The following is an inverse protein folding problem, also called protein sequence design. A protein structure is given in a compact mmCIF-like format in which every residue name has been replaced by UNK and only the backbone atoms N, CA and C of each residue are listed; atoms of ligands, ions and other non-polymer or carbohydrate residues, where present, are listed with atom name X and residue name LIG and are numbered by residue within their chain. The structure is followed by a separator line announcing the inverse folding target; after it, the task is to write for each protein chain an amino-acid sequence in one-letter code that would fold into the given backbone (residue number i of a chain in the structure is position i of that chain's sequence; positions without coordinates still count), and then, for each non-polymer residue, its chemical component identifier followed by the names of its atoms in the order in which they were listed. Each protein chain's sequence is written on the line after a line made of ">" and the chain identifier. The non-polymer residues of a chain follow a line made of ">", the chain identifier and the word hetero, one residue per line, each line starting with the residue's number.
data_IF_942078441101
#
_entry.id   IF_942078441101
#
_cell.length_a   1.000
_cell.length_b   1.000
_cell.length_c   1.000
_cell.angle_alpha   90.00
_cell.angle_beta   90.00
_cell.angle_gamma   90.00
#
_symmetry.space_group_name_H-M   'P 1'
#
loop_
_entity.id
_entity.type
_entity.pdbx_description
1 polymer ?
#
# COMPACT_ATOMS: atom_id res chain seq x y z
N UNK A 1 37.28 -11.06 8.75
CA UNK A 1 36.10 -11.47 9.50
C UNK A 1 34.76 -12.23 8.76
N UNK A 2 34.88 -13.73 9.48
CA UNK A 2 34.68 -15.07 8.51
C UNK A 2 33.27 -15.84 9.05
N UNK A 3 32.40 -14.94 10.55
CA UNK A 3 31.60 -15.38 11.55
C UNK A 3 30.35 -15.77 11.10
N UNK A 4 29.50 -14.55 10.05
CA UNK A 4 28.41 -14.55 9.44
C UNK A 4 27.66 -15.74 9.05
N UNK A 5 28.30 -16.48 8.05
CA UNK A 5 27.77 -17.78 7.42
C UNK A 5 27.82 -18.86 8.33
N UNK A 6 28.62 -18.64 9.33
CA UNK A 6 28.56 -20.21 10.89
C UNK A 6 27.04 -19.80 11.83
N UNK A 7 27.13 -18.71 11.73
CA UNK A 7 25.89 -18.36 12.74
C UNK A 7 24.18 -18.76 11.86
N UNK A 8 24.39 -18.42 10.95
CA UNK A 8 22.87 -18.19 9.74
C UNK A 8 23.03 -19.63 10.20
N UNK A 9 24.14 -20.50 9.40
CA UNK A 9 23.98 -22.58 9.27
C UNK A 9 23.62 -22.85 10.79
N UNK A 10 24.48 -22.44 11.69
CA UNK A 10 24.10 -22.64 12.99
C UNK A 10 22.70 -22.86 13.32
N UNK A 11 22.08 -21.78 13.13
CA UNK A 11 20.66 -21.20 13.22
C UNK A 11 19.51 -21.73 12.47
N UNK A 12 19.94 -21.91 10.99
CA UNK A 12 18.97 -22.59 10.53
C UNK A 12 18.89 -24.22 10.68
N UNK A 13 19.97 -24.84 11.06
CA UNK A 13 20.08 -26.36 11.46
C UNK A 13 19.20 -26.68 12.71
N UNK A 14 19.99 -25.55 13.83
CA UNK A 14 19.15 -25.91 14.79
C UNK A 14 17.13 -25.20 14.97
N UNK A 15 16.68 -24.25 13.70
CA UNK A 15 14.95 -24.28 13.78
C UNK A 15 14.71 -25.49 13.07
N UNK A 16 15.25 -25.92 11.91
CA UNK A 16 15.15 -27.18 11.34
C UNK A 16 15.15 -28.46 12.06
N UNK A 17 16.08 -28.62 13.16
CA UNK A 17 15.67 -30.13 13.97
C UNK A 17 14.47 -29.35 15.20
N UNK A 18 14.45 -28.38 15.61
CA UNK A 18 13.39 -28.17 16.76
C UNK A 18 12.02 -28.45 16.22
N UNK A 19 11.96 -27.83 14.48
CA UNK A 19 10.63 -28.24 14.07
C UNK A 19 10.25 -29.43 13.35
N UNK A 20 11.37 -30.10 13.11
CA UNK A 20 11.10 -31.99 13.55
C UNK A 20 10.84 -32.38 14.40
N UNK A 21 11.70 -31.44 15.67
CA UNK A 21 11.16 -32.63 16.77
C UNK A 21 9.48 -32.11 17.24
N UNK A 22 9.36 -31.32 16.66
CA UNK A 22 7.91 -30.67 17.26
C UNK A 22 7.01 -31.98 16.36
N UNK A 23 7.41 -31.99 14.99
CA UNK A 23 6.41 -32.56 14.00
C UNK A 23 6.27 -34.01 14.95
N UNK A 24 7.42 -34.50 15.28
CA UNK A 24 7.67 -35.84 15.72
C UNK A 24 7.04 -36.16 17.16
N UNK A 25 7.12 -35.33 18.03
CA UNK A 25 5.76 -34.94 19.14
C UNK A 25 4.62 -35.04 19.18
N UNK A 26 4.41 -34.28 18.23
CA UNK A 26 3.09 -33.92 17.73
C UNK A 26 2.41 -35.52 16.98
N UNK A 27 3.27 -35.89 16.18
CA UNK A 27 2.65 -37.33 15.77
C UNK A 27 2.49 -38.45 16.57
N UNK A 28 3.22 -38.68 17.31
CA UNK A 28 3.20 -39.05 18.92
C UNK A 28 2.21 -39.12 19.85
N UNK A 29 2.01 -38.19 20.04
CA UNK A 29 0.68 -37.41 20.88
C UNK A 29 -0.59 -37.94 19.79
N UNK A 30 -1.01 -37.42 18.89
CA UNK A 30 -2.07 -37.90 17.68
C UNK A 30 -2.42 -39.37 17.80
N UNK A 31 -1.12 -40.01 18.25
CA UNK A 31 -1.30 -41.61 17.38
C UNK A 31 -1.47 -42.16 18.51
N UNK A 32 -1.01 -41.90 19.44
CA UNK A 32 -1.38 -42.38 21.57
C UNK A 32 -2.85 -41.73 21.68
N UNK A 33 -3.29 -40.87 21.49
CA UNK A 33 -4.96 -40.56 21.71
C UNK A 33 -5.46 -41.24 20.71
N UNK A 34 -5.12 -41.55 19.15
CA UNK A 34 -6.52 -42.36 18.09
C UNK A 34 -6.07 -44.00 18.73
N UNK A 35 -5.33 -44.11 19.39
CA UNK A 35 -5.47 -45.19 19.95
C UNK A 35 -6.21 -45.66 21.75
N UNK A 36 -6.21 -44.64 22.10
CA UNK A 36 -6.58 -44.46 23.31
C UNK A 36 -8.44 -44.24 23.30
N UNK A 37 -8.99 -43.57 21.98
CA UNK A 37 -10.56 -43.25 21.91
C UNK A 37 -10.92 -43.93 21.00
N UNK A 38 -10.14 -45.49 20.82
CA UNK A 38 -10.78 -46.35 19.74
C UNK A 38 -11.11 -47.92 20.51
N UNK A 39 -12.92 -47.86 20.40
CA UNK A 39 -13.90 -48.69 21.25
C UNK A 39 -13.43 -49.93 21.43
N UNK A 40 -11.91 -50.42 20.87
CA UNK A 40 -11.21 -52.14 21.34
C UNK A 40 -9.88 -51.47 21.40
N UNK A 41 -9.92 -50.66 21.71
CA UNK A 41 -7.95 -50.48 21.90
C UNK A 41 -7.13 -51.50 21.42
N UNK A 42 -6.91 -51.51 20.08
CA UNK A 42 -6.52 -52.34 19.18
C UNK A 42 -6.18 -51.78 18.53
N UNK A 43 -4.28 -52.09 17.84
CA UNK A 43 -3.83 -51.49 17.21
C UNK A 43 -4.32 -51.76 15.70
N UNK A 44 -4.55 -52.87 15.35
CA UNK A 44 -4.77 -53.66 13.89
C UNK A 44 -6.24 -53.34 12.87
N UNK A 45 -7.09 -53.13 13.48
CA UNK A 45 -8.49 -52.27 13.04
C UNK A 45 -8.63 -50.67 13.23
N UNK A 46 -7.87 -49.56 13.39
CA UNK A 46 -8.28 -48.35 13.73
C UNK A 46 -7.82 -47.45 12.54
N UNK A 47 -8.83 -47.47 11.42
CA UNK A 47 -8.95 -46.67 10.41
C UNK A 47 -8.37 -45.17 10.74
N UNK A 48 -8.87 -44.67 11.74
CA UNK A 48 -7.96 -43.48 12.42
C UNK A 48 -6.77 -43.19 12.38
N UNK A 49 -5.94 -44.42 13.13
CA UNK A 49 -4.51 -44.22 13.03
C UNK A 49 -3.79 -44.33 11.59
N UNK A 50 -4.62 -45.09 10.86
CA UNK A 50 -3.94 -45.15 9.21
C UNK A 50 -3.96 -43.30 8.77
N UNK A 51 -5.26 -43.16 8.73
CA UNK A 51 -5.40 -41.76 8.41
C UNK A 51 -4.32 -41.22 8.61
N UNK A 52 -4.49 -40.38 9.84
CA UNK A 52 -3.57 -39.66 10.58
C UNK A 52 -1.80 -40.27 10.00
N UNK A 53 -1.93 -41.62 10.42
CA UNK A 53 -0.27 -41.75 9.78
C UNK A 53 -0.07 -41.05 8.21
N UNK A 54 -0.75 -41.95 7.11
CA UNK A 54 -0.87 -40.98 5.91
C UNK A 54 -0.56 -39.76 5.68
N UNK A 55 -1.46 -39.12 6.68
CA UNK A 55 -1.64 -37.40 6.53
C UNK A 55 -0.46 -36.87 7.06
N UNK A 56 0.59 -37.27 8.15
CA UNK A 56 1.86 -37.14 8.73
C UNK A 56 2.53 -37.29 7.17
N UNK A 57 3.26 -38.16 6.56
CA UNK A 57 3.98 -39.23 5.85
C UNK A 57 3.80 -38.11 4.59
N UNK A 58 2.44 -37.81 4.14
CA UNK A 58 2.29 -36.65 2.93
C UNK A 58 2.75 -35.49 3.00
N UNK A 59 2.65 -34.92 4.40
CA UNK A 59 3.38 -33.91 4.76
C UNK A 59 5.27 -33.97 4.94
N UNK A 60 5.56 -34.79 5.51
CA UNK A 60 6.89 -34.86 5.72
C UNK A 60 7.65 -34.96 4.09
N UNK A 61 7.14 -35.69 3.02
CA UNK A 61 7.38 -35.68 2.02
C UNK A 61 6.87 -34.11 1.05
N UNK A 62 6.02 -33.80 1.40
CA UNK A 62 6.18 -32.03 0.67
C UNK A 62 7.40 -31.32 1.69
N UNK A 63 7.05 -31.69 2.48
CA UNK A 63 8.26 -30.23 3.33
C UNK A 63 9.67 -30.60 3.13
N UNK A 64 9.70 -32.19 2.92
CA UNK A 64 11.51 -32.42 2.18
C UNK A 64 11.61 -31.87 0.12
N UNK A 65 10.73 -32.44 0.11
CA UNK A 65 10.52 -31.88 -1.20
C UNK A 65 11.08 -30.30 -1.32
N UNK A 66 10.17 -29.43 -0.79
CA UNK A 66 10.32 -28.04 -0.27
C UNK A 66 11.94 -27.56 0.18
N UNK A 67 11.76 -28.37 0.98
CA UNK A 67 13.82 -27.97 1.53
C UNK A 67 14.69 -28.17 0.35
N UNK A 68 14.83 -29.54 -0.43
CA UNK A 68 15.32 -29.90 -1.00
C UNK A 68 15.08 -28.66 -2.53
N UNK A 69 13.92 -28.36 -2.94
CA UNK A 69 13.88 -27.30 -3.70
C UNK A 69 14.55 -25.97 -3.77
N UNK A 70 14.21 -25.65 -2.24
CA UNK A 70 14.88 -24.02 -1.69
C UNK A 70 16.67 -24.13 -1.49
N UNK A 71 16.76 -25.48 -1.18
CA UNK A 71 18.72 -25.87 -1.13
C UNK A 71 19.00 -25.50 -2.07
N UNK A 72 18.36 -26.26 -3.54
CA UNK A 72 18.95 -26.68 -5.20
C UNK A 72 19.11 -24.59 -5.42
N UNK A 73 17.76 -24.28 -5.15
CA UNK A 73 17.54 -22.68 -5.86
C UNK A 73 19.00 -21.86 -5.04
N UNK A 74 18.69 -21.96 -4.32
CA UNK A 74 20.06 -21.17 -3.50
C UNK A 74 21.42 -21.38 -4.10
N UNK A 75 21.66 -22.77 -3.99
CA UNK A 75 22.86 -23.18 -4.45
C UNK A 75 22.91 -22.67 -6.24
N UNK A 76 21.88 -22.39 -6.98
CA UNK A 76 21.90 -22.49 -8.48
C UNK A 76 22.01 -20.68 -8.77
N UNK A 77 21.58 -19.80 -7.16
CA UNK A 77 21.60 -18.48 -7.51
C UNK A 77 22.96 -18.03 -6.91
N UNK A 78 23.62 -18.89 -5.95
CA UNK A 78 25.31 -18.77 -5.82
C UNK A 78 25.81 -19.62 -6.96
N UNK A 79 25.54 -20.41 -7.93
CA UNK A 79 26.62 -20.87 -8.86
C UNK A 79 26.39 -19.51 -10.11
N UNK A 80 25.59 -18.78 -9.96
CA UNK A 80 25.09 -17.98 -10.66
C UNK A 80 25.89 -16.43 -11.15
N UNK A 81 26.35 -16.20 -9.31
CA UNK A 81 27.15 -15.02 -9.26
C UNK A 81 28.91 -15.99 -9.38
N UNK A 82 28.94 -15.40 -10.67
CA UNK A 82 30.46 -15.61 -11.26
C UNK A 82 31.07 -16.41 -10.79
N UNK A 83 31.55 -17.43 -10.35
CA UNK A 83 33.18 -17.18 -9.12
C UNK A 83 34.20 -17.56 -10.43
N UNK A 84 34.02 -17.38 -11.71
CA UNK A 84 35.20 -17.64 -12.43
C UNK A 84 35.75 -16.59 -12.83
N UNK A 85 35.58 -15.30 -12.21
CA UNK A 85 35.78 -13.95 -11.91
C UNK A 85 37.44 -14.11 -11.01
N UNK A 86 38.47 -15.52 -11.37
CA UNK A 86 39.27 -14.85 -10.95
C UNK A 86 39.93 -13.30 -11.42
N UNK A 87 39.88 -12.77 -10.16
CA UNK A 87 40.51 -11.43 -10.47
C UNK A 87 41.77 -11.77 -10.80
N UNK A 88 42.10 -10.87 -12.05
CA UNK A 88 43.27 -11.55 -13.04
C UNK A 88 44.39 -10.45 -12.32
N UNK A 89 44.79 -11.33 -11.51
CA UNK A 89 45.82 -10.69 -10.94
C UNK A 89 47.15 -10.01 -11.18
N UNK A 90 47.80 -9.07 -11.16
CA UNK A 90 48.67 -8.26 -11.66
C UNK A 90 49.90 -9.72 -12.36
N UNK A 91 49.95 -10.16 -11.64
CA UNK A 91 50.79 -11.63 -11.99
C UNK A 91 50.51 -12.98 -13.54
N UNK A 92 49.22 -12.36 -13.72
CA UNK A 92 48.38 -13.31 -15.04
C UNK A 92 48.43 -12.14 -16.45
N UNK A 93 49.02 -11.00 -16.31
CA UNK A 93 49.20 -10.49 -17.97
C UNK A 93 49.85 -9.68 -17.84
N UNK A 94 50.77 -9.20 -18.79
CA UNK A 94 51.20 -8.26 -19.07
C UNK A 94 50.62 -6.97 -18.23
N UNK A 95 51.60 -5.85 -17.50
CA UNK A 95 51.26 -4.89 -17.09
C UNK A 95 49.94 -3.67 -17.81
N UNK A 96 50.63 -3.41 -19.00
CA UNK A 96 49.79 -2.53 -19.98
C UNK A 96 48.57 -2.93 -19.96
N UNK A 97 48.24 -4.35 -19.82
CA UNK A 97 47.10 -4.98 -20.40
C UNK A 97 45.99 -4.79 -19.11
N UNK A 98 46.60 -4.85 -17.83
CA UNK A 98 46.40 -5.04 -16.15
C UNK A 98 45.74 -3.49 -16.07
N UNK A 99 46.55 -2.59 -16.41
CA UNK A 99 46.41 -1.17 -16.65
C UNK A 99 45.18 -0.77 -17.41
N UNK A 100 45.61 -0.77 -18.52
CA UNK A 100 43.64 -1.33 -19.62
C UNK A 100 43.13 -1.08 -19.01
N UNK A 101 42.57 -2.64 -18.40
CA UNK A 101 41.51 -3.15 -18.12
C UNK A 101 40.76 -2.35 -16.62
N UNK A 102 41.93 -2.18 -15.96
CA UNK A 102 41.47 -1.27 -14.90
C UNK A 102 40.97 0.05 -15.27
N UNK A 103 41.62 0.76 -15.94
CA UNK A 103 40.92 1.74 -16.59
C UNK A 103 39.54 2.05 -17.34
N UNK A 104 39.48 1.03 -18.38
CA UNK A 104 37.82 0.87 -18.42
C UNK A 104 37.08 0.34 -17.55
N UNK A 105 37.46 -0.40 -16.94
CA UNK A 105 36.52 -0.99 -15.90
C UNK A 105 35.92 0.13 -14.56
N UNK A 106 37.49 1.45 -14.21
CA UNK A 106 37.22 2.55 -13.74
C UNK A 106 36.04 3.37 -14.52
N UNK A 107 36.78 3.67 -15.25
CA UNK A 107 35.73 4.31 -16.61
C UNK A 107 34.16 3.44 -16.37
N UNK A 108 33.93 2.49 -17.01
CA UNK A 108 32.73 1.75 -16.62
C UNK A 108 31.51 2.15 -15.50
N UNK A 109 32.20 2.15 -13.96
CA UNK A 109 31.78 2.96 -13.07
C UNK A 109 31.92 4.02 -12.78
N UNK A 110 32.76 4.95 -12.94
CA UNK A 110 32.46 6.20 -12.79
C UNK A 110 30.99 6.41 -13.80
N UNK A 111 30.71 6.32 -15.07
CA UNK A 111 29.85 6.15 -15.90
C UNK A 111 28.63 5.61 -15.33
N UNK A 112 28.93 4.25 -14.52
CA UNK A 112 27.46 4.21 -13.89
C UNK A 112 26.82 4.99 -13.00
N UNK A 113 27.88 5.39 -11.73
CA UNK A 113 27.38 5.89 -10.65
C UNK A 113 27.27 7.51 -10.98
N UNK A 114 27.59 8.54 -12.61
CA UNK A 114 27.09 9.57 -13.04
C UNK A 114 25.39 8.90 -13.62
N UNK A 115 25.01 7.87 -14.16
CA UNK A 115 24.48 7.93 -14.59
C UNK A 115 22.92 7.42 -13.90
N UNK A 116 23.52 6.80 -12.36
CA UNK A 116 22.30 7.01 -11.44
C UNK A 116 21.66 8.53 -11.86
N UNK A 117 20.29 8.48 -11.93
CA UNK A 117 19.35 9.62 -11.66
C UNK A 117 19.34 10.72 -10.38
N UNK A 118 20.25 11.25 -10.48
CA UNK A 118 20.28 12.35 -9.24
C UNK A 118 19.23 12.72 -9.00
N UNK A 119 18.77 13.17 -8.23
CA UNK A 119 17.08 13.63 -7.94
C UNK A 119 16.79 14.77 -8.83
N UNK A 120 16.21 14.47 -9.75
CA UNK A 120 15.82 15.58 -10.33
C UNK A 120 14.60 16.11 -10.41
N UNK A 121 14.62 17.21 -9.69
CA UNK A 121 13.47 18.05 -9.65
C UNK A 121 12.63 18.73 -10.70
N UNK A 122 12.14 17.81 -10.95
CA UNK A 122 10.73 17.77 -12.52
C UNK A 122 10.07 19.71 -12.18
N UNK A 123 10.19 20.36 -12.21
CA UNK A 123 9.40 21.75 -11.81
C UNK A 123 7.78 21.18 -11.90
N UNK A 124 6.61 21.19 -10.77
CA UNK A 124 4.92 20.18 -10.98
C UNK A 124 5.36 19.50 -10.66
N UNK A 125 5.99 18.81 -9.61
CA UNK A 125 6.23 17.51 -9.52
C UNK A 125 6.84 17.35 -7.79
N UNK A 126 6.39 16.67 -7.20
CA UNK A 126 6.89 16.69 -5.95
C UNK A 126 8.23 15.93 -5.84
N UNK A 127 9.17 16.22 -4.59
CA UNK A 127 10.47 16.04 -4.94
C UNK A 127 10.55 14.31 -4.23
N UNK A 128 11.51 13.45 -4.77
CA UNK A 128 11.20 12.20 -4.64
C UNK A 128 11.90 12.26 -2.74
N UNK A 129 11.24 11.43 -2.36
CA UNK A 129 11.22 11.03 -0.67
C UNK A 129 10.75 12.33 -0.22
N UNK A 130 9.77 13.37 -0.45
CA UNK A 130 9.14 13.98 0.51
C UNK A 130 7.82 13.21 0.48
N UNK A 131 6.71 14.39 1.11
CA UNK A 131 4.93 13.95 1.35
C UNK A 131 4.35 13.95 -0.18
N UNK A 132 4.67 14.09 -1.44
CA UNK A 132 4.25 14.62 -2.61
C UNK A 132 5.11 13.99 -3.72
N UNK A 133 5.81 12.83 -3.25
CA UNK A 133 6.75 11.88 -4.18
C UNK A 133 6.11 11.38 -5.25
N UNK A 134 6.32 11.07 -6.89
CA UNK A 134 5.51 10.76 -7.57
C UNK A 134 3.93 11.54 -7.96
N UNK A 135 3.87 12.99 -7.21
CA UNK A 135 2.50 13.64 -7.75
C UNK A 135 2.64 14.82 -8.25
N UNK A 136 1.96 14.80 -9.54
CA UNK A 136 2.02 15.89 -10.36
C UNK A 136 0.92 16.78 -9.99
N UNK A 137 1.44 18.03 -9.36
CA UNK A 137 0.44 19.25 -8.66
C UNK A 137 -0.61 19.64 -9.54
N UNK A 138 -0.28 19.94 -10.86
CA UNK A 138 -1.20 20.27 -12.00
C UNK A 138 -2.31 19.25 -12.15
N UNK A 139 -2.47 18.16 -12.47
CA UNK A 139 -3.01 16.84 -12.94
C UNK A 139 -3.62 16.62 -10.86
N UNK A 140 -3.46 16.43 -9.94
CA UNK A 140 -3.86 16.57 -8.91
C UNK A 140 -4.41 17.21 -8.21
N UNK A 141 -4.34 18.83 -8.64
CA UNK A 141 -5.28 19.62 -8.28
C UNK A 141 -6.53 19.52 -9.24
N UNK A 142 -6.50 19.41 -10.12
CA UNK A 142 -7.33 19.07 -11.30
C UNK A 142 -8.65 18.17 -11.52
N UNK A 143 -8.06 16.88 -10.85
CA UNK A 143 -8.96 15.75 -10.47
C UNK A 143 -9.38 15.98 -9.11
N UNK A 144 -9.77 17.28 -8.61
CA UNK A 144 -10.25 17.14 -7.27
C UNK A 144 -11.51 18.07 -7.89
N UNK A 145 -11.79 18.52 -8.60
CA UNK A 145 -13.44 19.29 -9.14
C UNK A 145 -14.09 18.24 -9.43
N UNK A 146 -14.26 16.72 -9.91
CA UNK A 146 -15.21 16.25 -10.06
C UNK A 146 -15.89 15.43 -8.85
N UNK A 147 -14.90 15.30 -8.01
CA UNK A 147 -15.49 14.65 -6.46
C UNK A 147 -16.25 15.54 -5.81
N UNK A 148 -15.94 17.10 -5.73
CA UNK A 148 -16.71 18.00 -5.39
C UNK A 148 -17.87 18.07 -6.13
N UNK A 149 -18.17 18.06 -6.90
CA UNK A 149 -18.73 19.10 -8.30
C UNK A 149 -19.79 17.58 -7.65
N UNK A 150 -19.66 16.15 -7.83
CA UNK A 150 -20.22 15.29 -7.10
C UNK A 150 -21.06 15.10 -5.86
N UNK A 151 -20.34 15.51 -4.86
CA UNK A 151 -20.76 15.91 -3.63
C UNK A 151 -21.40 17.24 -3.50
N UNK A 152 -21.54 18.31 -4.05
CA UNK A 152 -22.26 19.16 -4.11
C UNK A 152 -23.64 19.37 -4.85
N UNK A 153 -23.91 18.02 -5.53
CA UNK A 153 -25.18 17.25 -6.44
C UNK A 153 -25.44 16.18 -5.46
N UNK A 154 -24.99 15.90 -4.04
CA UNK A 154 -25.84 15.29 -3.14
C UNK A 154 -25.95 16.25 -1.66
N UNK A 155 -25.82 17.72 -1.76
CA UNK A 155 -26.24 18.40 -0.58
C UNK A 155 -27.16 19.46 -1.68
N UNK A 156 -27.15 19.55 -2.75
CA UNK A 156 -27.94 20.41 -3.52
C UNK A 156 -29.01 19.44 -5.24
N UNK A 157 -29.80 18.53 -5.02
CA UNK A 157 -29.48 17.52 -5.86
C UNK A 157 -30.08 18.66 -7.35
N UNK A 158 -30.30 19.75 -7.10
CA UNK A 158 -30.82 20.47 -8.63
C UNK A 158 -29.58 21.50 -8.60
N UNK A 159 -28.12 21.34 -8.57
CA UNK A 159 -27.11 22.22 -8.91
C UNK A 159 -26.93 22.08 -10.56
N UNK A 160 -26.44 23.58 -11.27
CA UNK A 160 -26.43 22.81 -12.27
C UNK A 160 -25.21 21.91 -12.84
N UNK A 161 -25.36 21.05 -14.16
CA UNK A 161 -24.18 20.44 -14.17
C UNK A 161 -22.51 21.25 -14.35
N UNK A 162 -21.69 20.88 -14.43
CA UNK A 162 -20.24 20.94 -14.67
C UNK A 162 -20.28 21.81 -16.12
N UNK A 163 -19.69 22.62 -16.03
CA UNK A 163 -19.19 23.45 -17.51
C UNK A 163 -17.54 23.58 -17.68
N UNK A 164 -17.43 23.29 -18.34
CA UNK A 164 -15.84 23.31 -18.87
C UNK A 164 -14.83 24.44 -18.42
N UNK A 165 -16.05 25.61 -19.22
CA UNK A 165 -15.58 26.38 -19.41
C UNK A 165 -15.83 28.03 -18.18
N UNK A 166 -17.02 27.25 -17.70
CA UNK A 166 -17.07 28.47 -16.11
C UNK A 166 -16.06 28.17 -15.35
N UNK A 167 -15.51 29.38 -14.45
CA UNK A 167 -14.95 29.34 -13.52
C UNK A 167 -15.87 28.85 -12.42
N UNK A 168 -14.72 28.18 -11.09
CA UNK A 168 -15.54 27.18 -10.27
C UNK A 168 -16.02 27.94 -8.92
N UNK A 169 -15.62 29.60 -9.02
CA UNK A 169 -16.36 30.51 -7.96
C UNK A 169 -17.60 30.84 -8.76
N UNK A 170 -18.21 30.64 -9.74
CA UNK A 170 -19.25 30.74 -10.25
C UNK A 170 -20.10 29.79 -10.50
N UNK A 171 -19.24 29.02 -10.93
CA UNK A 171 -20.11 27.05 -10.67
C UNK A 171 -20.94 26.81 -9.30
N UNK A 172 -20.12 27.11 -8.48
CA UNK A 172 -20.53 26.78 -6.82
C UNK A 172 -20.91 27.95 -6.04
N UNK A 173 -21.24 28.92 -6.70
CA UNK A 173 -21.74 30.11 -5.79
C UNK A 173 -22.93 30.12 -5.26
N UNK A 174 -24.00 28.60 -5.36
CA UNK A 174 -24.91 28.63 -4.22
C UNK A 174 -24.71 27.98 -3.40
N UNK A 175 -23.24 27.03 -3.57
CA UNK A 175 -22.72 26.28 -2.29
C UNK A 175 -22.34 27.48 -1.59
N UNK A 176 -21.43 28.54 -2.13
CA UNK A 176 -20.47 29.38 -1.34
C UNK A 176 -20.71 29.97 0.29
N UNK A 177 -22.46 29.98 0.41
CA UNK A 177 -22.58 30.49 1.71
C UNK A 177 -22.37 29.11 2.68
N UNK A 178 -22.22 28.05 2.32
CA UNK A 178 -22.12 26.69 3.15
C UNK A 178 -20.46 26.36 3.27
N UNK A 179 -19.81 27.17 2.74
CA UNK A 179 -18.23 26.68 2.48
C UNK A 179 -17.54 27.64 3.38
N UNK A 180 -16.64 27.59 4.01
CA UNK A 180 -15.36 28.67 4.16
C UNK A 180 -15.07 29.44 3.74
N UNK A 181 -14.90 30.52 4.53
CA UNK A 181 -14.62 31.67 3.98
C UNK A 181 -12.83 31.75 3.36
N UNK A 182 -12.61 32.41 1.82
CA UNK A 182 -11.94 32.10 1.11
C UNK A 182 -11.76 30.96 0.54
N UNK A 183 -12.11 29.31 1.14
CA UNK A 183 -11.44 28.09 0.71
C UNK A 183 -12.03 28.08 -0.93
N UNK A 184 -13.07 28.38 -1.38
CA UNK A 184 -13.64 28.61 -2.86
C UNK A 184 -13.15 29.73 -3.69
N UNK A 185 -12.31 30.65 -3.52
CA UNK A 185 -11.65 31.46 -3.67
C UNK A 185 -9.88 30.93 -4.71
N UNK A 186 -9.34 30.44 -2.89
CA UNK A 186 -8.19 29.88 -2.88
C UNK A 186 -8.08 28.25 -4.19
N UNK A 187 -9.00 27.92 -4.08
CA UNK A 187 -9.26 26.29 -4.90
C UNK A 187 -9.51 26.92 -6.18
N UNK A 188 -10.60 27.58 -6.34
CA UNK A 188 -10.46 28.11 -8.07
C UNK A 188 -9.58 28.88 -8.46
N UNK A 189 -8.37 29.73 -8.09
CA UNK A 189 -7.50 30.22 -8.15
C UNK A 189 -6.12 29.06 -8.59
N UNK A 190 -6.55 27.91 -7.75
CA UNK A 190 -5.21 27.14 -7.64
C UNK A 190 -5.64 26.22 -9.03
N UNK A 191 -7.27 25.79 -9.27
CA UNK A 191 -7.60 25.12 -10.75
C UNK A 191 -7.22 25.87 -11.89
N UNK A 192 -7.56 27.30 -12.19
CA UNK A 192 -6.72 28.55 -13.22
C UNK A 192 -5.40 28.10 -13.25
N UNK A 193 -5.16 28.14 -12.24
CA UNK A 193 -3.18 27.87 -12.39
C UNK A 193 -3.12 26.98 -13.40
N UNK A 194 -3.51 25.78 -12.67
CA UNK A 194 -3.35 24.82 -13.40
C UNK A 194 -4.04 24.38 -15.13
N UNK A 195 -5.14 25.12 -15.05
CA UNK A 195 -5.52 25.12 -16.70
C UNK A 195 -4.89 26.14 -17.30
N UNK A 196 -4.82 26.90 -17.01
CA UNK A 196 -4.36 28.32 -17.86
C UNK A 196 -2.74 28.67 -17.89
N UNK A 197 -2.30 28.43 -16.49
CA UNK A 197 -0.65 28.87 -16.81
C UNK A 197 0.12 28.28 -17.38
N UNK A 198 1.05 29.06 -18.41
CA UNK A 198 2.66 28.58 -18.92
C UNK A 198 3.39 27.89 -17.99
N UNK A 199 3.46 28.33 -16.71
CA UNK A 199 4.29 28.06 -15.88
C UNK A 199 3.50 26.91 -14.69
N UNK A 200 4.41 26.09 -14.46
CA UNK A 200 4.25 24.87 -13.47
C UNK A 200 3.95 25.07 -12.38
N UNK A 201 2.84 24.29 -11.78
CA UNK A 201 2.88 25.16 -10.19
C UNK A 201 3.91 24.82 -8.75
N UNK A 202 4.10 25.86 -8.57
CA UNK A 202 4.81 25.71 -6.90
C UNK A 202 4.00 24.43 -6.24
N UNK A 203 5.31 23.84 -4.93
CA UNK A 203 4.42 23.01 -3.88
C UNK A 203 3.60 24.16 -3.00
N UNK A 204 4.19 25.22 -2.72
CA UNK A 204 3.28 26.13 -1.77
C UNK A 204 1.87 26.34 -2.18
N UNK A 205 1.75 27.04 -3.60
CA UNK A 205 0.75 26.93 -4.44
C UNK A 205 -0.62 26.03 -4.69
N UNK A 206 0.11 24.51 -4.20
CA UNK A 206 -0.61 23.56 -4.33
C UNK A 206 -0.85 22.92 -3.03
N UNK A 207 -0.19 23.38 -2.16
CA UNK A 207 -0.30 22.71 -0.88
C UNK A 207 -1.76 23.95 -0.41
N UNK A 208 -1.65 24.94 -0.98
CA UNK A 208 -2.92 25.75 -0.77
C UNK A 208 -3.91 25.46 -1.44
N UNK A 209 -4.21 25.27 -2.54
CA UNK A 209 -4.98 25.08 -3.34
C UNK A 209 -5.63 23.34 -2.83
N UNK A 210 -4.90 22.60 -2.50
CA UNK A 210 -5.44 21.22 -1.90
C UNK A 210 -6.05 21.76 -0.36
N UNK A 211 -4.90 22.13 0.21
CA UNK A 211 -6.21 22.38 1.90
C UNK A 211 -7.20 22.47 1.40
N UNK A 212 -7.70 24.30 0.75
CA UNK A 212 -8.98 24.15 0.73
C UNK A 212 -9.72 23.58 -0.33
N UNK A 213 -9.27 22.59 -1.20
CA UNK A 213 -10.16 21.25 -1.33
C UNK A 213 -10.58 20.53 -0.25
N UNK A 214 -9.77 20.46 0.30
CA UNK A 214 -9.85 19.25 1.58
C UNK A 214 -11.19 19.55 2.26
N UNK A 215 -10.36 21.55 2.90
CA UNK A 215 -11.94 21.67 3.24
C UNK A 215 -13.74 22.35 2.90
N UNK A 216 -13.36 22.12 1.52
CA UNK A 216 -14.66 22.49 0.95
C UNK A 216 -15.05 20.92 1.07
N UNK A 217 -14.30 20.03 0.83
CA UNK A 217 -15.14 18.87 0.81
C UNK A 217 -15.55 18.52 2.29
N UNK A 218 -14.96 18.68 3.15
CA UNK A 218 -14.82 18.41 4.58
C UNK A 218 -16.58 19.42 5.30
N UNK A 219 -16.95 20.68 4.61
CA UNK A 219 -17.79 21.10 5.12
C UNK A 219 -18.91 20.91 4.10
N UNK A 220 -18.84 20.18 2.83
CA UNK A 220 -19.93 19.22 2.11
C UNK A 220 -20.27 18.54 2.44
N UNK A 221 -19.55 17.31 3.36
CA UNK A 221 -19.73 16.38 4.11
C UNK A 221 -20.37 16.62 5.78
N UNK A 222 -20.00 17.71 5.84
CA UNK A 222 -20.52 17.84 7.61
C UNK A 222 -22.00 18.49 7.17
N UNK A 223 -22.57 19.56 5.72
CA UNK A 223 -23.67 19.79 5.67
C UNK A 223 -24.37 18.15 5.47
N UNK A 224 -24.20 17.30 4.39
CA UNK A 224 -24.71 16.17 4.20
C UNK A 224 -24.90 15.54 5.27
N UNK A 225 -24.20 15.33 5.92
CA UNK A 225 -24.49 14.68 7.42
C UNK A 225 -25.66 15.32 8.62
N UNK A 226 -25.45 16.48 8.14
CA UNK A 226 -26.56 17.32 9.16
C UNK A 226 -27.75 17.41 8.69
N UNK A 227 -27.91 17.11 7.46
CA UNK A 227 -29.42 17.24 6.80
C UNK A 227 -29.51 15.21 6.95
N UNK A 228 -29.19 14.03 6.86
CA UNK A 228 -29.38 12.81 6.90
C UNK A 228 -29.55 12.93 8.24
N UNK A 229 -29.29 13.55 9.40
CA UNK A 229 -29.67 13.19 10.57
C UNK A 229 -30.98 13.90 10.87
N UNK A 230 -31.23 15.12 10.21
CA UNK A 230 -32.15 16.11 10.41
C UNK A 230 -33.97 15.04 9.37
N UNK A 231 -33.38 14.08 8.56
CA UNK A 231 -34.14 13.44 7.94
C UNK A 231 -34.72 12.30 8.82
N UNK A 232 -33.88 11.77 9.29
CA UNK A 232 -33.69 10.47 10.71
C UNK A 232 -34.31 10.92 11.81
N UNK A 233 -34.98 12.25 12.02
CA UNK A 233 -35.57 12.26 13.44
C UNK A 233 -37.35 12.34 13.38
N UNK A 234 -37.82 11.50 14.46
CA UNK A 234 -38.74 10.99 14.47
C UNK A 234 -40.05 12.43 14.55
N UNK A 235 -41.01 12.42 13.38
CA UNK A 235 -42.04 13.75 13.28
C UNK A 235 -42.40 14.08 14.86
N UNK A 236 -41.99 14.71 15.93
CA UNK A 236 -42.75 14.67 16.97
C UNK A 236 -43.79 15.60 16.99
N UNK A 237 -43.56 16.95 16.30
CA UNK A 237 -44.81 17.57 15.94
C UNK A 237 -46.84 17.40 15.82
N UNK A 238 -46.54 15.71 15.92
CA UNK A 238 -48.61 16.11 15.08
C UNK A 238 -48.79 15.48 16.48
N UNK A 239 -48.63 15.11 17.44
CA UNK A 239 -48.99 13.92 18.77
C UNK A 239 -49.12 15.15 19.67
N UNK A 240 -49.14 16.52 19.45
CA UNK A 240 -49.36 17.08 20.82
C UNK A 240 -50.96 18.31 20.65
N UNK A 241 -51.53 18.28 19.63
CA UNK A 241 -52.20 19.62 19.55
C UNK A 241 -53.95 18.54 18.81
N UNK A 242 -54.31 17.94 19.67
CA UNK A 242 -55.16 16.82 19.62
C UNK A 242 -56.13 16.62 20.80
N UNK A 243 -55.54 17.44 22.23
CA UNK A 243 -56.00 17.64 23.35
C UNK A 243 -56.63 18.53 24.14
N UNK A 244 -57.36 19.34 22.78
CA UNK A 244 -58.01 20.81 23.69
C UNK A 244 -59.64 21.21 23.24
N UNK A 245 -59.97 20.04 23.11
CA UNK A 245 -61.73 20.29 22.67
C UNK A 245 -62.75 19.39 23.60
N UNK A 246 -62.48 19.56 24.48
CA UNK A 246 -63.72 18.55 25.49
C UNK A 246 -63.35 19.39 26.99
N UNK A 247 -63.98 20.25 27.16
CA UNK A 247 -64.30 20.70 28.38
C UNK A 247 -65.53 22.05 28.59
N UNK A 248 -66.61 21.98 28.02
CA UNK A 248 -68.12 22.58 27.70
C UNK A 248 -69.27 22.07 28.56
N UNK A 249 -69.03 22.08 29.61
CA UNK A 249 -70.22 22.07 30.35
C UNK A 249 -70.54 22.82 31.53
#
# INVERSE_FOLDING_TARGET
>A
MPSFPLLSTLGYVFLLLVTICAMFLSCVALLSQSVRTSPRRDWKNNFNAVVIGAAYVLVLVISLLFCVKRRIAVRLRMSRINKDYKLVTKDDMPNTVHEYIIREYLRSCLIASISVPTSSSHPGWGLQGTKYDGVEFRSKILSTVRPIDDMAHLVIPHHPPLKPHVRLVHHFRFIAPLLPPNALALWDSAVQMAKLSEREMSQEEFELGWEAAIEIKRALDETRQEMSLLTNMPNISTTALGSSEDLGL
#
